data_IF_961225383872
#
_entry.id   IF_961225383872
#
_cell.length_a   1.000
_cell.length_b   1.000
_cell.length_c   1.000
_cell.angle_alpha   90.00
_cell.angle_beta   90.00
_cell.angle_gamma   90.00
#
_symmetry.space_group_name_H-M   'P 1'
#
loop_
_entity.id
_entity.type
_entity.pdbx_description
1 polymer ?
#
# COMPACT_ATOMS: atom_id res chain seq x y z
N UNK A 1 6.09 -51.51 62.33
CA UNK A 1 6.64 -50.66 61.92
C UNK A 1 6.43 -50.67 60.13
N UNK A 2 6.22 -51.45 59.49
CA UNK A 2 5.55 -51.46 58.10
C UNK A 2 4.20 -50.93 57.54
N UNK A 3 3.24 -51.51 58.43
CA UNK A 3 2.04 -51.05 58.26
C UNK A 3 1.65 -49.51 58.50
N UNK A 4 2.27 -48.86 58.57
CA UNK A 4 1.73 -47.19 59.15
C UNK A 4 2.08 -46.60 57.85
N UNK A 5 3.63 -46.79 56.88
CA UNK A 5 3.92 -46.46 55.93
C UNK A 5 3.26 -46.63 54.53
N UNK A 6 2.04 -47.75 54.97
CA UNK A 6 1.16 -48.48 53.40
C UNK A 6 -0.02 -47.51 53.77
N UNK A 7 -0.42 -46.83 55.18
CA UNK A 7 -2.03 -46.12 54.95
C UNK A 7 -1.61 -44.90 54.59
N UNK A 8 -0.68 -44.11 54.58
CA UNK A 8 0.10 -42.87 54.23
C UNK A 8 -0.16 -42.99 52.96
N UNK A 9 0.67 -43.98 51.85
CA UNK A 9 0.63 -43.95 50.79
C UNK A 9 -0.67 -44.07 50.34
N UNK A 10 -1.08 -44.24 51.10
CA UNK A 10 -3.44 -44.53 50.48
C UNK A 10 -4.16 -43.77 50.67
N UNK A 11 -3.54 -42.61 51.10
CA UNK A 11 -4.62 -41.46 51.69
C UNK A 11 -4.60 -41.07 50.29
N UNK A 12 -6.55 -40.64 49.95
CA UNK A 12 -6.56 -39.94 48.79
C UNK A 12 -6.47 -38.53 48.73
N UNK A 13 -6.12 -37.69 49.56
CA UNK A 13 -5.67 -36.41 49.67
C UNK A 13 -4.02 -36.44 49.14
N UNK A 14 -3.33 -37.57 48.92
CA UNK A 14 -1.69 -37.73 48.31
C UNK A 14 -1.96 -37.54 47.06
N UNK A 15 -2.97 -38.66 46.44
CA UNK A 15 -3.35 -38.53 45.04
C UNK A 15 -3.99 -37.44 44.28
N UNK A 16 -4.71 -36.96 44.92
CA UNK A 16 -5.23 -35.56 44.64
C UNK A 16 -4.44 -34.28 44.75
N UNK A 17 -3.06 -33.98 45.48
CA UNK A 17 -1.94 -33.18 45.33
C UNK A 17 -0.97 -34.05 44.30
N UNK A 18 -0.85 -34.70 44.10
CA UNK A 18 0.28 -35.48 42.89
C UNK A 18 -0.67 -34.99 41.23
N UNK A 19 -1.52 -35.32 41.65
CA UNK A 19 -2.51 -34.81 40.15
C UNK A 19 -2.69 -33.32 40.14
N UNK A 20 -2.53 -32.61 41.45
CA UNK A 20 -2.92 -31.54 40.75
C UNK A 20 -1.74 -30.41 40.67
N UNK A 21 -0.15 -31.56 40.66
CA UNK A 21 0.81 -30.92 40.57
C UNK A 21 1.36 -30.97 39.08
N UNK A 22 1.06 -32.50 38.95
CA UNK A 22 1.00 -32.90 37.30
C UNK A 22 0.07 -32.11 36.47
N UNK A 23 -0.99 -31.86 36.81
CA UNK A 23 -1.94 -30.64 35.97
C UNK A 23 -1.52 -29.42 35.98
N UNK A 24 -0.67 -28.70 37.06
CA UNK A 24 -0.13 -27.58 37.00
C UNK A 24 1.04 -27.60 36.01
N UNK A 25 1.93 -28.55 36.03
CA UNK A 25 3.00 -28.75 35.17
C UNK A 25 3.18 -29.10 34.00
N UNK A 26 1.77 -29.74 33.20
CA UNK A 26 1.21 -29.37 32.15
C UNK A 26 0.62 -28.35 31.37
N UNK A 27 -0.39 -27.70 32.26
CA UNK A 27 -0.75 -26.72 32.05
C UNK A 27 0.33 -25.59 31.69
N UNK A 28 1.23 -25.63 32.55
CA UNK A 28 2.17 -24.78 31.88
C UNK A 28 3.17 -24.62 31.10
N UNK A 29 3.31 -25.88 30.20
CA UNK A 29 4.12 -26.30 29.05
C UNK A 29 2.72 -26.09 28.05
N UNK A 30 1.78 -26.55 28.06
CA UNK A 30 1.08 -26.34 27.55
C UNK A 30 0.51 -24.68 27.08
N UNK A 31 0.75 -23.80 28.35
CA UNK A 31 0.14 -22.23 27.79
C UNK A 31 1.56 -21.52 27.61
N UNK A 32 2.91 -22.15 27.80
CA UNK A 32 4.14 -21.19 27.39
C UNK A 32 4.45 -21.77 26.01
N UNK A 33 4.00 -23.14 24.76
CA UNK A 33 3.44 -23.53 24.08
C UNK A 33 2.55 -22.62 22.94
N UNK A 34 1.57 -22.27 23.62
CA UNK A 34 0.63 -21.48 23.26
C UNK A 34 1.22 -20.29 22.93
N UNK A 35 1.41 -19.66 24.15
CA UNK A 35 1.73 -17.98 24.15
C UNK A 35 3.35 -18.01 23.22
N UNK A 36 3.96 -18.61 22.62
CA UNK A 36 5.54 -18.61 21.65
C UNK A 36 4.58 -19.04 20.68
N UNK A 37 3.68 -19.47 20.44
CA UNK A 37 2.63 -19.38 18.80
C UNK A 37 2.52 -18.02 18.54
N UNK A 38 1.70 -17.58 20.04
CA UNK A 38 0.88 -16.57 19.16
C UNK A 38 2.26 -15.12 18.99
N UNK A 39 3.02 -15.02 19.85
CA UNK A 39 4.54 -14.30 19.65
C UNK A 39 4.80 -14.69 17.93
N UNK A 40 5.22 -15.70 17.39
CA UNK A 40 5.38 -16.02 16.45
C UNK A 40 4.61 -14.97 15.42
N UNK A 41 3.28 -15.72 15.88
CA UNK A 41 2.29 -15.22 14.57
C UNK A 41 2.20 -13.53 14.70
N UNK A 42 2.31 -12.62 16.15
CA UNK A 42 2.60 -11.21 15.73
C UNK A 42 3.62 -10.96 15.28
N UNK A 43 4.49 -11.55 15.50
CA UNK A 43 5.97 -11.27 15.09
C UNK A 43 6.10 -10.99 13.63
N UNK A 44 5.00 -12.18 12.98
CA UNK A 44 5.22 -12.34 11.39
C UNK A 44 4.38 -11.65 11.02
N UNK A 45 3.60 -10.78 11.35
CA UNK A 45 2.82 -10.21 10.83
C UNK A 45 3.17 -8.68 10.96
N UNK A 46 3.68 -8.54 12.46
CA UNK A 46 4.46 -6.90 12.09
C UNK A 46 5.58 -6.88 11.35
N UNK A 47 6.38 -7.78 11.01
CA UNK A 47 7.52 -8.06 9.66
C UNK A 47 6.78 -7.80 8.32
N UNK A 48 5.36 -8.41 8.32
CA UNK A 48 4.94 -8.42 6.94
C UNK A 48 4.32 -6.90 7.07
N UNK A 49 3.50 -6.35 7.63
CA UNK A 49 3.55 -5.04 7.39
C UNK A 49 4.55 -3.90 7.35
N UNK A 50 5.42 -4.15 8.61
CA UNK A 50 7.12 -2.62 8.15
C UNK A 50 7.82 -3.25 6.33
N UNK A 51 7.35 -4.35 6.06
CA UNK A 51 7.88 -5.03 5.16
C UNK A 51 7.14 -4.29 3.86
N UNK A 52 5.57 -4.23 3.79
CA UNK A 52 4.74 -3.30 3.26
C UNK A 52 4.91 -2.02 3.13
N UNK A 53 5.24 -1.18 4.32
CA UNK A 53 5.59 0.27 4.69
C UNK A 53 6.38 0.86 3.94
N UNK A 54 7.55 0.14 4.01
CA UNK A 54 9.00 0.06 3.48
C UNK A 54 9.13 0.18 2.23
N UNK A 55 8.10 -0.85 1.34
CA UNK A 55 7.60 -1.22 -0.04
C UNK A 55 7.08 0.31 -0.50
N UNK A 56 5.65 0.41 0.25
CA UNK A 56 5.00 1.87 -0.36
C UNK A 56 5.73 3.03 0.36
N UNK A 57 6.79 3.14 0.89
CA UNK A 57 7.31 4.44 0.92
C UNK A 57 8.43 4.66 -0.22
N UNK A 58 8.88 3.53 -0.81
CA UNK A 58 9.90 4.07 -1.99
C UNK A 58 8.53 3.95 -3.49
N UNK A 59 7.67 4.11 -3.54
CA UNK A 59 6.18 3.75 -4.50
C UNK A 59 6.20 5.23 -4.62
N UNK A 60 5.97 5.98 -5.78
CA UNK A 60 5.24 6.98 -5.95
C UNK A 60 4.21 6.80 -6.76
N UNK A 61 2.70 7.38 -6.76
CA UNK A 61 1.78 7.24 -7.43
C UNK A 61 1.18 8.58 -7.99
N UNK A 62 1.01 8.51 -9.14
CA UNK A 62 0.48 9.31 -10.25
C UNK A 62 -1.00 9.47 -10.41
N UNK A 63 -1.85 10.38 -10.35
CA UNK A 63 -3.13 10.95 -10.34
C UNK A 63 -3.61 12.08 -11.26
N UNK A 64 -3.92 12.09 -11.84
CA UNK A 64 -4.68 12.72 -12.86
C UNK A 64 -6.27 12.94 -12.48
N UNK A 65 -6.47 14.56 -12.23
CA UNK A 65 -7.76 15.55 -12.06
C UNK A 65 -7.76 16.23 -12.85
N UNK A 66 -9.33 16.22 -13.80
CA UNK A 66 -9.43 17.19 -14.33
C UNK A 66 -10.51 17.90 -13.73
N UNK A 67 -10.06 19.74 -13.84
CA UNK A 67 -10.82 20.90 -13.84
C UNK A 67 -11.63 20.96 -15.01
N UNK A 68 -12.96 20.88 -15.01
CA UNK A 68 -13.53 21.04 -15.91
C UNK A 68 -14.60 22.68 -16.22
N UNK A 69 -13.82 23.18 -14.68
CA UNK A 69 -14.96 24.30 -14.80
C UNK A 69 -15.17 25.50 -15.99
N UNK A 70 -14.61 25.47 -16.95
CA UNK A 70 -14.37 26.71 -18.13
C UNK A 70 -14.77 25.40 -19.37
N UNK A 71 -15.02 26.36 -20.37
CA UNK A 71 -15.69 25.31 -21.48
C UNK A 71 -14.54 25.39 -22.29
N UNK A 72 -13.82 26.34 -22.27
CA UNK A 72 -12.72 26.17 -23.22
C UNK A 72 -11.37 26.39 -23.13
N UNK A 73 -10.93 25.36 -21.61
CA UNK A 73 -10.11 25.47 -20.89
C UNK A 73 -10.46 24.40 -20.00
N UNK A 74 -9.50 23.35 -19.96
CA UNK A 74 -9.54 21.74 -19.52
C UNK A 74 -7.91 22.39 -18.80
N UNK A 75 -8.11 22.14 -17.16
CA UNK A 75 -6.86 21.88 -16.18
C UNK A 75 -6.61 19.93 -15.93
N UNK A 76 -5.71 20.05 -16.76
CA UNK A 76 -5.11 18.46 -16.02
C UNK A 76 -4.26 18.72 -15.05
N UNK A 77 -4.48 18.42 -13.69
CA UNK A 77 -4.08 18.15 -12.34
C UNK A 77 -3.24 16.86 -12.09
N UNK A 78 -1.99 16.89 -12.60
CA UNK A 78 -1.06 16.00 -11.79
C UNK A 78 -0.85 15.63 -10.56
N UNK A 79 -1.09 14.85 -9.77
CA UNK A 79 -1.06 14.75 -7.90
C UNK A 79 0.18 13.65 -7.84
N UNK A 80 1.11 13.46 -6.91
CA UNK A 80 1.59 12.43 -6.99
C UNK A 80 0.97 12.00 -5.40
N UNK A 81 0.39 10.91 -5.26
CA UNK A 81 -0.26 10.56 -3.95
C UNK A 81 0.59 9.58 -3.62
N UNK A 82 1.52 9.31 -4.10
CA UNK A 82 2.55 8.24 -3.58
C UNK A 82 3.32 9.01 -2.05
N UNK A 83 4.40 8.34 -1.40
CA UNK A 83 5.01 8.69 -0.57
C UNK A 83 6.34 8.66 -0.97
N UNK A 84 6.89 8.25 -2.23
CA UNK A 84 8.59 8.73 -3.24
C UNK A 84 8.36 9.81 -3.50
N UNK A 85 9.24 10.14 -4.50
CA UNK A 85 9.41 11.51 -5.45
C UNK A 85 9.39 10.63 -6.66
N UNK A 86 8.17 10.58 -7.18
CA UNK A 86 7.95 11.18 -8.99
C UNK A 86 9.15 11.33 -9.75
N UNK A 87 10.04 10.87 -10.61
CA UNK A 87 11.03 11.26 -11.40
C UNK A 87 11.09 11.09 -12.33
N UNK A 88 11.54 11.83 -13.69
CA UNK A 88 11.48 11.54 -14.88
C UNK A 88 9.95 11.70 -15.47
N UNK A 89 9.06 12.79 -15.20
CA UNK A 89 7.72 12.54 -15.20
C UNK A 89 7.33 12.89 -16.77
N UNK A 90 7.38 11.55 -17.56
CA UNK A 90 6.73 11.95 -18.88
C UNK A 90 5.39 11.81 -19.51
N UNK A 91 4.64 12.71 -20.24
CA UNK A 91 3.09 13.00 -20.65
C UNK A 91 3.29 12.40 -22.41
N UNK A 92 2.36 11.70 -22.61
CA UNK A 92 1.80 11.45 -23.57
C UNK A 92 0.19 11.49 -23.70
N UNK A 93 0.15 12.41 -24.21
CA UNK A 93 -1.86 12.47 -24.99
C UNK A 93 -1.53 12.20 -26.08
N UNK A 94 -2.17 11.23 -26.74
CA UNK A 94 -2.83 10.13 -27.60
C UNK A 94 -4.66 10.99 -27.78
N UNK A 95 -4.54 11.92 -28.90
CA UNK A 95 -5.66 11.97 -29.84
C UNK A 95 -6.29 10.80 -30.43
N UNK A 96 -7.37 10.41 -29.74
CA UNK A 96 -8.05 9.66 -30.47
C UNK A 96 -8.98 9.96 -31.67
N UNK A 97 -8.51 9.52 -32.71
CA UNK A 97 -8.97 10.11 -33.76
C UNK A 97 -8.27 10.84 -34.56
N UNK A 98 -6.82 11.09 -34.80
CA UNK A 98 -5.95 11.79 -36.12
C UNK A 98 -6.46 13.22 -36.43
N UNK A 99 -7.26 14.35 -35.20
CA UNK A 99 -7.83 15.37 -35.05
C UNK A 99 -6.99 16.33 -34.39
N UNK A 100 -5.65 17.19 -34.49
CA UNK A 100 -5.04 17.63 -33.93
C UNK A 100 -6.09 19.12 -33.71
N UNK A 101 -6.16 19.04 -32.19
CA UNK A 101 -7.20 19.68 -31.90
C UNK A 101 -7.27 20.08 -30.72
N UNK A 102 -5.74 20.32 -30.00
CA UNK A 102 -6.04 21.01 -28.55
C UNK A 102 -4.23 21.46 -28.54
N UNK A 103 -4.34 23.17 -28.00
CA UNK A 103 -3.00 23.43 -27.91
C UNK A 103 -2.31 23.53 -26.36
N UNK A 104 -1.36 22.64 -26.25
CA UNK A 104 -0.66 22.52 -25.31
C UNK A 104 0.43 24.03 -24.82
N UNK A 105 -0.30 24.72 -24.27
CA UNK A 105 0.73 25.90 -23.72
C UNK A 105 2.31 25.99 -23.71
N UNK A 106 2.47 24.76 -22.71
CA UNK A 106 3.02 24.39 -22.04
C UNK A 106 4.29 23.74 -22.89
N UNK A 107 5.72 23.49 -22.38
CA UNK A 107 6.82 22.82 -22.76
C UNK A 107 6.50 21.33 -21.64
N UNK A 108 6.07 20.34 -21.96
CA UNK A 108 6.14 19.09 -21.45
C UNK A 108 7.42 18.37 -21.57
N UNK A 109 8.18 18.99 -20.49
CA UNK A 109 9.51 18.35 -20.43
C UNK A 109 9.60 17.44 -19.31
N UNK A 110 10.19 17.05 -19.07
CA UNK A 110 10.29 15.59 -18.13
C UNK A 110 10.00 16.59 -16.43
N UNK A 111 10.00 16.35 -15.76
CA UNK A 111 9.47 16.50 -14.24
C UNK A 111 9.44 15.97 -13.25
N UNK A 112 9.52 16.76 -11.80
CA UNK A 112 9.69 15.74 -10.72
C UNK A 112 8.33 16.21 -9.92
N UNK A 113 7.55 15.29 -9.40
CA UNK A 113 6.90 15.86 -7.94
C UNK A 113 7.14 14.91 -7.15
N UNK A 114 6.98 15.63 -5.74
CA UNK A 114 7.40 15.77 -4.35
C UNK A 114 5.94 14.69 -3.85
N UNK A 115 6.38 14.00 -3.09
CA UNK A 115 4.98 13.26 -2.42
C UNK A 115 3.81 14.42 -2.43
N UNK A 116 2.59 14.04 -2.29
CA UNK A 116 1.33 15.23 -1.90
C UNK A 116 1.67 16.77 -2.92
N UNK A 117 2.40 16.84 -4.20
CA UNK A 117 2.68 17.91 -4.77
C UNK A 117 2.22 17.67 -6.31
N UNK A 118 1.57 19.01 -6.34
CA UNK A 118 0.53 18.79 -7.94
C UNK A 118 1.17 19.74 -8.62
N UNK A 119 1.11 19.40 -9.94
CA UNK A 119 1.34 20.41 -11.36
C UNK A 119 0.29 20.28 -12.21
N UNK A 120 -0.10 21.40 -12.68
CA UNK A 120 -1.28 21.86 -13.35
C UNK A 120 -0.71 22.16 -14.85
N UNK A 121 -1.39 20.94 -15.74
CA UNK A 121 -1.80 21.51 -17.48
C UNK A 121 -2.47 22.19 -18.47
N UNK A 122 -2.67 23.14 -18.81
CA UNK A 122 -3.38 23.57 -18.97
C UNK A 122 -3.76 23.29 -20.73
N UNK A 123 -4.90 23.05 -20.78
CA UNK A 123 -5.28 22.15 -22.54
C UNK A 123 -6.66 23.35 -22.64
N UNK A 124 -6.04 23.89 -24.33
CA UNK A 124 -6.58 24.87 -25.02
C UNK A 124 -7.66 23.99 -26.08
N UNK A 125 -8.99 24.18 -25.53
CA UNK A 125 -10.00 23.48 -26.53
C UNK A 125 -10.14 24.50 -28.15
N UNK A 126 -10.56 23.88 -29.28
CA UNK A 126 -10.77 24.82 -30.46
C UNK A 126 -11.69 23.92 -31.12
N UNK A 127 -12.14 24.86 -31.89
CA UNK A 127 -13.39 23.72 -33.00
C UNK A 127 -12.87 23.14 -33.47
N UNK A 128 -13.65 21.44 -33.21
CA UNK A 128 -12.56 20.46 -33.50
C UNK A 128 -11.97 19.68 -32.70
N UNK A 129 -11.69 19.87 -31.58
CA UNK A 129 -11.43 19.41 -30.32
C UNK A 129 -12.16 17.77 -30.17
N UNK A 130 -11.56 16.67 -30.13
CA UNK A 130 -11.86 15.39 -30.26
C UNK A 130 -13.16 15.64 -28.66
N UNK A 131 -13.79 14.95 -28.33
CA UNK A 131 -14.72 14.29 -27.10
C UNK A 131 -14.23 13.58 -26.36
N UNK A 132 -12.84 13.34 -26.44
CA UNK A 132 -12.61 12.34 -25.37
C UNK A 132 -10.75 12.30 -25.63
N UNK A 133 -9.93 12.07 -24.71
CA UNK A 133 -8.54 12.24 -24.61
C UNK A 133 -7.66 11.29 -24.09
N UNK A 134 -6.66 10.40 -24.73
CA UNK A 134 -6.22 9.17 -23.84
C UNK A 134 -5.09 9.98 -23.86
N UNK A 135 -4.32 10.47 -22.29
CA UNK A 135 -3.02 10.86 -21.54
C UNK A 135 -2.61 9.44 -20.74
N UNK A 136 -1.43 8.73 -21.11
CA UNK A 136 -0.68 8.92 -20.31
C UNK A 136 0.69 9.04 -19.79
N UNK A 137 1.12 8.50 -18.66
CA UNK A 137 2.01 8.75 -17.70
C UNK A 137 3.29 8.17 -17.55
N UNK A 138 4.28 8.71 -17.65
CA UNK A 138 5.20 7.83 -17.16
C UNK A 138 6.30 8.14 -16.70
N UNK A 139 6.92 7.36 -15.19
CA UNK A 139 7.67 8.19 -13.97
C UNK A 139 8.90 6.87 -13.36
N UNK A 140 9.46 7.15 -13.30
CA UNK A 140 10.43 6.38 -11.73
C UNK A 140 10.24 6.74 -10.68
N UNK A 141 10.58 5.74 -9.56
CA UNK A 141 10.57 6.09 -8.38
C UNK A 141 11.57 5.13 -8.09
N UNK A 142 12.30 4.98 -6.47
CA UNK A 142 12.75 3.90 -5.87
C UNK A 142 12.53 2.75 -5.88
N UNK A 143 11.25 2.31 -6.74
CA UNK A 143 10.73 0.84 -6.39
C UNK A 143 10.72 0.35 -7.93
N UNK A 144 10.45 1.12 -8.94
CA UNK A 144 11.10 0.58 -9.94
C UNK A 144 10.67 1.64 -11.22
N UNK A 145 11.98 1.83 -12.08
CA UNK A 145 11.68 2.53 -13.45
C UNK A 145 10.77 2.45 -14.46
N UNK A 146 10.43 2.99 -15.25
CA UNK A 146 9.33 3.14 -16.25
C UNK A 146 7.91 3.06 -16.14
N UNK A 147 7.60 3.07 -14.51
CA UNK A 147 5.97 3.28 -14.46
C UNK A 147 5.25 3.60 -15.37
N UNK A 148 3.85 3.21 -15.20
CA UNK A 148 3.05 3.81 -16.60
C UNK A 148 1.41 3.86 -16.32
N UNK A 149 1.30 4.62 -16.08
CA UNK A 149 -0.47 4.48 -15.90
C UNK A 149 -1.11 5.79 -17.25
N UNK A 150 -2.40 5.04 -17.57
CA UNK A 150 -3.33 5.52 -18.68
C UNK A 150 -4.54 6.13 -17.66
N UNK A 151 -4.47 7.46 -18.48
CA UNK A 151 -6.05 7.75 -18.46
C UNK A 151 -7.26 8.52 -19.66
N UNK A 152 -8.23 7.86 -20.06
CA UNK A 152 -8.97 8.26 -20.63
C UNK A 152 -10.12 9.27 -19.99
N UNK A 153 -10.50 10.15 -20.31
CA UNK A 153 -11.14 11.41 -20.45
C UNK A 153 -12.08 11.80 -21.09
N UNK A 154 -13.05 12.40 -21.02
CA UNK A 154 -13.95 13.23 -21.80
C UNK A 154 -13.17 15.03 -21.72
N UNK A 155 -13.12 15.63 -22.97
CA UNK A 155 -12.47 16.75 -22.79
C UNK A 155 -13.85 17.97 -22.35
#
# INVERSE_FOLDING_TARGET
MHSSLISFLTDPSFYVALVALLLSVWIYFAHDKRIKRQETLINQFELERLMLEKELQKKANLEILIDDSQSARKDLIIVNTGKNLASDIRISIEENEGIEGFIITERILPFELQPNQRRTITLFLHTGSPDCVTATLKWNDEYKADNEVTYKFAL
#
